data_IF_177374563106
#
_entry.id   IF_177374563106
#
_cell.length_a   1.000
_cell.length_b   1.000
_cell.length_c   1.000
_cell.angle_alpha   90.00
_cell.angle_beta   90.00
_cell.angle_gamma   90.00
#
_symmetry.space_group_name_H-M   'P 1'
#
loop_
_entity.id
_entity.type
_entity.pdbx_description
1 polymer ?
#
# COMPACT_ATOMS: atom_id res chain seq x y z
N UNK A 1 -29.61 -10.25 24.72
CA UNK A 1 -30.54 -9.64 25.52
C UNK A 1 -31.47 -10.67 25.49
N UNK A 2 -32.52 -11.04 27.23
CA UNK A 2 -33.57 -11.96 27.06
C UNK A 2 -34.33 -11.73 27.67
N UNK A 3 -35.11 -10.53 26.92
CA UNK A 3 -36.31 -9.61 27.07
C UNK A 3 -36.61 -9.18 26.38
N UNK A 4 -37.67 -8.63 25.59
CA UNK A 4 -38.37 -8.08 24.46
C UNK A 4 -39.42 -7.19 25.31
N UNK A 5 -40.05 -7.45 26.60
CA UNK A 5 -41.17 -6.59 26.80
C UNK A 5 -41.07 -5.48 27.30
N UNK A 6 -40.08 -4.65 27.37
CA UNK A 6 -39.77 -3.24 27.40
C UNK A 6 -39.88 -2.17 26.07
N UNK A 7 -40.07 -3.05 25.30
CA UNK A 7 -39.89 -2.41 23.35
C UNK A 7 -41.11 -2.13 23.08
N UNK A 8 -41.36 -1.33 21.90
CA UNK A 8 -42.94 -1.07 21.36
C UNK A 8 -43.47 -2.60 20.19
N UNK A 9 -44.40 -2.65 20.59
CA UNK A 9 -44.75 -4.45 19.22
C UNK A 9 -44.90 -4.33 18.78
N UNK A 10 -44.79 -4.87 17.34
CA UNK A 10 -45.39 -4.73 16.34
C UNK A 10 -45.52 -6.67 16.01
N UNK A 11 -46.78 -6.36 15.31
CA UNK A 11 -47.46 -7.46 14.37
C UNK A 11 -47.49 -7.84 13.28
N UNK A 12 -46.59 -8.83 12.56
CA UNK A 12 -46.46 -9.08 10.82
C UNK A 12 -46.97 -10.39 10.47
N UNK A 13 -47.47 -10.16 9.35
CA UNK A 13 -48.06 -11.94 8.80
C UNK A 13 -47.18 -11.70 7.89
N UNK A 14 -45.81 -12.71 7.69
CA UNK A 14 -45.05 -13.71 7.16
C UNK A 14 -45.35 -14.81 6.44
N UNK A 15 -45.34 -14.86 4.85
CA UNK A 15 -44.97 -15.93 3.99
C UNK A 15 -44.14 -16.86 4.52
N UNK A 16 -44.45 -18.36 5.01
CA UNK A 16 -43.54 -19.19 5.30
C UNK A 16 -43.35 -20.21 4.23
N UNK A 17 -42.77 -19.89 3.40
CA UNK A 17 -41.89 -20.93 2.62
C UNK A 17 -40.98 -22.22 3.86
N UNK A 18 -40.65 -23.70 3.32
CA UNK A 18 -40.34 -24.43 4.42
C UNK A 18 -38.82 -24.55 3.83
N UNK A 19 -37.83 -25.50 4.26
CA UNK A 19 -36.71 -25.99 4.08
C UNK A 19 -36.94 -27.19 3.05
N UNK A 20 -38.23 -27.13 2.44
CA UNK A 20 -38.77 -28.01 1.50
C UNK A 20 -39.54 -27.43 0.26
N UNK A 21 -39.49 -27.67 -1.16
CA UNK A 21 -40.18 -27.10 -1.58
C UNK A 21 -41.82 -26.81 -1.80
N UNK A 22 -42.62 -26.06 -1.01
CA UNK A 22 -43.44 -26.05 -0.82
C UNK A 22 -43.64 -24.59 0.24
N UNK A 23 -45.19 -24.03 0.01
CA UNK A 23 -45.22 -23.17 0.64
C UNK A 23 -46.38 -23.83 2.11
N UNK A 24 -45.78 -23.75 3.10
CA UNK A 24 -46.87 -23.65 4.45
C UNK A 24 -47.77 -22.33 5.00
N UNK A 25 -48.28 -21.68 4.33
CA UNK A 25 -49.24 -20.59 4.79
C UNK A 25 -48.83 -19.54 4.84
N UNK A 26 -49.68 -18.16 5.75
CA UNK A 26 -49.57 -17.20 6.05
C UNK A 26 -49.18 -17.57 7.70
N UNK A 27 -48.14 -17.11 8.21
CA UNK A 27 -48.15 -17.03 10.18
C UNK A 27 -48.31 -15.64 10.52
N UNK A 28 -48.68 -15.40 11.46
CA UNK A 28 -48.32 -14.50 12.39
C UNK A 28 -47.38 -14.74 13.58
N UNK A 29 -46.53 -13.21 13.25
CA UNK A 29 -45.45 -13.33 14.28
C UNK A 29 -45.51 -11.66 14.80
N UNK A 30 -45.37 -12.21 16.08
CA UNK A 30 -45.36 -10.86 16.93
C UNK A 30 -43.88 -10.76 17.94
N UNK A 31 -43.78 -9.37 17.79
CA UNK A 31 -42.08 -8.93 18.28
C UNK A 31 -41.49 -7.75 18.18
N UNK A 32 -40.44 -7.33 18.07
CA UNK A 32 -39.95 -6.32 18.04
C UNK A 32 -39.00 -5.73 16.90
N UNK A 33 -39.39 -4.37 16.15
CA UNK A 33 -38.49 -3.98 14.96
C UNK A 33 -37.28 -4.18 15.18
N UNK A 34 -36.47 -4.75 14.40
CA UNK A 34 -34.27 -5.05 14.31
C UNK A 34 -34.32 -3.92 14.90
N UNK A 35 -34.68 -2.93 14.18
CA UNK A 35 -34.00 -1.13 14.12
C UNK A 35 -34.39 -0.59 15.21
N UNK A 36 -35.48 -0.99 16.21
CA UNK A 36 -35.77 -0.11 17.64
C UNK A 36 -34.08 -0.97 18.42
N UNK A 37 -33.93 -2.14 18.13
CA UNK A 37 -33.54 -2.88 19.28
C UNK A 37 -31.98 -2.40 18.47
N UNK A 38 -31.47 -2.37 17.52
CA UNK A 38 -30.27 -1.77 16.84
C UNK A 38 -29.95 -0.07 17.90
N UNK A 39 -31.52 0.67 17.48
CA UNK A 39 -31.39 2.05 17.74
C UNK A 39 -30.69 1.84 19.59
N UNK A 40 -31.39 1.54 20.25
CA UNK A 40 -31.35 0.66 21.96
C UNK A 40 -30.20 0.34 22.62
N UNK A 41 -29.36 -0.39 21.40
CA UNK A 41 -27.67 -1.14 21.50
C UNK A 41 -26.91 0.19 21.25
N UNK A 42 -27.41 0.94 21.05
CA UNK A 42 -26.68 2.53 20.52
C UNK A 42 -26.02 2.25 19.00
N UNK A 43 -26.57 1.63 18.03
CA UNK A 43 -25.56 1.19 16.61
C UNK A 43 -25.95 2.32 16.29
N UNK A 44 -24.77 2.78 15.35
CA UNK A 44 -24.73 3.94 14.12
C UNK A 44 -25.24 3.30 13.00
N UNK A 45 -26.60 3.96 12.74
CA UNK A 45 -27.46 3.64 11.60
C UNK A 45 -26.62 4.71 10.22
N UNK A 46 -25.39 4.08 10.02
CA UNK A 46 -24.96 4.51 8.80
C UNK A 46 -25.28 3.59 7.87
N UNK A 47 -25.42 3.58 6.76
CA UNK A 47 -25.71 3.15 5.04
C UNK A 47 -24.30 2.23 4.48
N UNK A 48 -23.32 2.43 5.53
CA UNK A 48 -21.93 1.45 5.52
C UNK A 48 -22.01 0.95 5.64
N UNK A 49 -22.69 0.16 6.64
CA UNK A 49 -23.12 -0.66 7.92
C UNK A 49 -23.57 -1.90 7.73
N UNK A 50 -23.94 -3.21 7.95
CA UNK A 50 -24.35 -3.97 7.64
C UNK A 50 -24.87 -4.88 8.81
N UNK A 51 -26.11 -5.90 9.00
CA UNK A 51 -26.45 -6.28 10.17
C UNK A 51 -26.33 -7.84 9.78
N UNK A 52 -25.55 -8.40 10.51
CA UNK A 52 -25.44 -10.23 10.60
C UNK A 52 -26.08 -10.48 12.07
N UNK A 53 -27.57 -11.19 11.43
CA UNK A 53 -28.05 -12.49 12.31
C UNK A 53 -27.46 -13.83 11.98
N UNK A 54 -26.97 -14.13 13.05
CA UNK A 54 -26.86 -15.77 13.09
C UNK A 54 -27.87 -16.29 14.07
N UNK A 55 -27.49 -17.58 13.72
CA UNK A 55 -27.79 -18.86 14.77
C UNK A 55 -26.88 -20.09 14.82
N UNK A 56 -27.38 -20.84 16.23
CA UNK A 56 -26.50 -21.91 16.64
C UNK A 56 -26.18 -22.72 15.57
N UNK A 57 -27.10 -23.18 14.62
CA UNK A 57 -26.68 -24.04 13.64
C UNK A 57 -25.88 -23.46 12.69
N UNK A 58 -25.40 -22.54 12.60
CA UNK A 58 -24.41 -21.80 11.77
C UNK A 58 -25.16 -21.29 10.59
N UNK A 59 -25.97 -21.30 10.44
CA UNK A 59 -27.07 -20.20 9.76
C UNK A 59 -27.03 -18.70 9.51
N UNK A 60 -26.90 -17.93 8.79
CA UNK A 60 -26.69 -16.11 8.76
C UNK A 60 -27.26 -15.80 7.80
N UNK A 61 -28.03 -14.91 8.06
CA UNK A 61 -28.69 -14.06 7.47
C UNK A 61 -28.42 -12.57 7.23
N UNK A 62 -27.75 -11.67 6.32
CA UNK A 62 -27.16 -10.58 6.19
C UNK A 62 -28.50 -9.32 5.73
N UNK A 63 -28.72 -8.00 6.32
CA UNK A 63 -29.32 -6.98 6.12
C UNK A 63 -28.53 -5.80 5.81
N UNK A 64 -29.18 -4.88 4.55
CA UNK A 64 -28.04 -3.64 5.13
C UNK A 64 -28.70 -2.78 5.53
N UNK A 65 -27.79 -1.66 6.30
CA UNK A 65 -28.50 -0.91 7.26
C UNK A 65 -29.69 -0.05 6.62
N UNK A 66 -29.52 0.59 4.87
CA UNK A 66 -30.28 1.03 4.21
C UNK A 66 -31.79 0.19 4.35
N UNK A 67 -32.32 -1.23 4.12
CA UNK A 67 -32.95 -1.56 4.22
C UNK A 67 -34.10 -1.98 5.43
N UNK A 68 -33.22 -1.54 6.64
CA UNK A 68 -34.13 -1.15 7.82
C UNK A 68 -34.48 0.34 8.29
N UNK A 69 -33.57 1.03 7.49
CA UNK A 69 -33.98 2.33 7.92
C UNK A 69 -34.03 3.41 6.83
N UNK A 70 -34.31 3.29 5.63
CA UNK A 70 -34.23 4.04 4.60
C UNK A 70 -35.95 3.17 4.01
N UNK A 71 -36.28 2.09 3.71
CA UNK A 71 -37.48 1.69 3.75
C UNK A 71 -38.34 1.56 4.44
N UNK A 72 -39.55 2.01 4.10
CA UNK A 72 -40.73 1.95 5.03
C UNK A 72 -41.05 0.75 5.46
N UNK A 73 -40.93 -0.51 4.95
CA UNK A 73 -40.84 -1.63 5.06
C UNK A 73 -39.38 -2.51 6.08
N UNK A 74 -38.36 -1.58 5.89
CA UNK A 74 -37.44 -2.73 7.12
C UNK A 74 -38.00 -2.08 8.55
N UNK A 75 -39.00 -1.13 8.65
CA UNK A 75 -39.50 -1.70 10.42
C UNK A 75 -40.21 -2.84 10.38
N UNK A 76 -40.56 -3.42 9.43
CA UNK A 76 -41.23 -3.95 9.64
C UNK A 76 -40.38 -5.61 9.91
N UNK A 77 -39.00 -5.55 9.73
CA UNK A 77 -38.16 -6.55 9.99
C UNK A 77 -37.98 -7.27 11.69
N UNK A 78 -38.33 -8.08 12.09
CA UNK A 78 -38.72 -8.20 13.09
C UNK A 78 -37.73 -9.43 14.04
N UNK A 79 -37.33 -8.99 15.39
CA UNK A 79 -37.18 -9.84 15.94
C UNK A 79 -38.04 -10.34 16.98
N UNK A 80 -38.79 -12.02 16.44
CA UNK A 80 -40.27 -12.29 16.76
C UNK A 80 -39.91 -13.27 18.18
N UNK A 81 -40.74 -13.35 18.86
CA UNK A 81 -40.48 -14.19 20.30
C UNK A 81 -42.06 -15.00 20.67
N UNK A 82 -42.87 -14.90 19.85
CA UNK A 82 -44.42 -15.26 19.90
C UNK A 82 -44.93 -15.39 18.35
N UNK A 83 -45.35 -16.61 17.75
CA UNK A 83 -46.02 -16.99 16.90
C UNK A 83 -47.87 -17.27 16.87
N UNK A 84 -48.08 -17.29 16.56
CA UNK A 84 -49.72 -17.49 16.08
C UNK A 84 -50.15 -17.17 17.86
N UNK A 85 -50.13 -15.95 18.58
CA UNK A 85 -50.03 -15.93 19.93
C UNK A 85 -49.42 -16.72 20.99
N UNK A 86 -49.10 -17.75 20.69
CA UNK A 86 -48.22 -18.43 21.37
C UNK A 86 -46.59 -17.71 21.82
N UNK A 87 -45.99 -18.26 22.63
CA UNK A 87 -44.11 -17.95 22.43
C UNK A 87 -43.67 -19.11 21.81
N UNK A 88 -42.67 -18.39 21.67
CA UNK A 88 -41.59 -19.49 20.57
C UNK A 88 -41.02 -20.40 21.50
N UNK A 89 -41.27 -21.91 21.16
CA UNK A 89 -40.69 -22.25 21.84
C UNK A 89 -39.68 -23.45 21.53
N UNK A 90 -40.07 -23.83 20.28
CA UNK A 90 -39.03 -24.82 20.06
C UNK A 90 -38.33 -24.17 19.13
N UNK A 91 -36.88 -24.46 18.83
CA UNK A 91 -34.95 -24.24 18.18
C UNK A 91 -34.79 -22.93 18.83
N UNK A 92 -35.58 -22.07 20.00
CA UNK A 92 -34.68 -20.87 20.25
C UNK A 92 -35.74 -20.01 20.55
N UNK A 93 -35.83 -19.19 21.36
CA UNK A 93 -36.65 -18.02 22.07
C UNK A 93 -37.17 -16.96 20.87
N UNK A 94 -36.19 -16.97 20.15
CA UNK A 94 -35.95 -15.41 18.94
C UNK A 94 -35.90 -15.80 17.48
N UNK A 95 -36.96 -15.35 16.95
CA UNK A 95 -36.75 -15.48 15.26
C UNK A 95 -36.45 -14.21 14.72
N UNK A 96 -35.64 -14.23 13.26
CA UNK A 96 -35.69 -13.07 12.82
C UNK A 96 -36.80 -13.03 11.42
N UNK A 97 -37.71 -12.50 11.43
CA UNK A 97 -38.42 -12.49 10.23
C UNK A 97 -38.47 -11.07 9.45
N UNK A 98 -38.45 -11.57 8.45
CA UNK A 98 -38.75 -10.53 7.27
C UNK A 98 -39.35 -10.76 5.89
N UNK A 99 -40.68 -10.03 6.64
CA UNK A 99 -42.25 -10.58 6.04
C UNK A 99 -42.15 -10.49 4.61
N UNK A 100 -41.63 -9.67 3.85
CA UNK A 100 -41.33 -8.94 2.52
C UNK A 100 -40.57 -9.67 1.88
N UNK A 101 -39.74 -10.91 2.50
CA UNK A 101 -39.18 -12.04 1.91
C UNK A 101 -39.63 -13.15 0.76
N UNK A 102 -39.67 -12.58 -0.46
CA UNK A 102 -40.19 -13.83 -1.24
C UNK A 102 -40.66 -15.62 -0.60
N UNK A 103 -39.15 -15.74 -0.75
CA UNK A 103 -39.37 -16.98 0.10
C UNK A 103 -38.90 -17.40 1.56
N UNK A 104 -38.71 -16.65 2.67
CA UNK A 104 -38.16 -16.45 3.57
C UNK A 104 -36.88 -17.31 3.99
N UNK A 105 -36.31 -17.33 3.00
CA UNK A 105 -35.01 -17.97 3.09
C UNK A 105 -33.88 -17.36 3.82
N UNK A 106 -34.31 -15.66 3.95
CA UNK A 106 -33.66 -15.14 4.56
C UNK A 106 -34.19 -14.96 6.53
N UNK A 107 -34.35 -15.92 6.38
CA UNK A 107 -35.45 -15.63 7.94
C UNK A 107 -34.16 -16.38 8.93
N UNK A 108 -34.09 -16.60 10.27
CA UNK A 108 -33.12 -16.60 11.16
C UNK A 108 -34.46 -17.56 12.18
N UNK A 109 -34.27 -18.70 11.86
CA UNK A 109 -35.30 -19.38 13.19
C UNK A 109 -35.05 -19.68 14.22
N UNK A 110 -32.95 -19.25 15.14
CA UNK A 110 -32.95 -19.09 16.00
C UNK A 110 -31.96 -18.59 16.08
N UNK A 111 -32.51 -17.16 17.11
CA UNK A 111 -31.53 -15.76 16.76
C UNK A 111 -30.56 -15.80 18.27
N UNK A 112 -29.25 -16.61 17.75
CA UNK A 112 -28.25 -16.82 18.71
C UNK A 112 -27.11 -15.28 19.35
N UNK A 113 -27.32 -14.02 17.96
CA UNK A 113 -25.92 -13.11 17.76
C UNK A 113 -26.73 -12.26 16.62
N UNK A 114 -26.63 -11.04 16.98
CA UNK A 114 -26.82 -9.92 15.89
C UNK A 114 -25.95 -9.12 15.92
N UNK A 115 -24.98 -8.58 15.03
CA UNK A 115 -23.82 -7.88 15.02
C UNK A 115 -24.11 -6.72 13.82
N UNK A 116 -23.61 -5.97 13.89
CA UNK A 116 -23.30 -4.61 13.29
C UNK A 116 -21.67 -4.66 12.78
N UNK A 117 -21.89 -5.14 11.20
CA UNK A 117 -20.71 -4.80 10.71
C UNK A 117 -20.42 -3.61 9.88
N UNK A 118 -19.26 -2.94 9.77
CA UNK A 118 -18.97 -1.67 9.61
C UNK A 118 -18.47 -2.27 8.10
N UNK A 119 -18.73 -1.70 6.81
CA UNK A 119 -18.22 -2.09 5.93
C UNK A 119 -17.03 -0.57 5.07
N UNK A 120 -17.22 0.44 6.16
CA UNK A 120 -16.50 1.23 5.50
C UNK A 120 -14.58 0.72 5.36
N UNK A 121 -14.09 0.89 4.52
CA UNK A 121 -12.48 0.50 4.58
C UNK A 121 -12.17 1.66 5.15
N UNK A 122 -11.18 1.12 6.41
CA UNK A 122 -10.50 1.73 6.96
C UNK A 122 -9.45 2.91 6.31
N UNK A 123 -9.61 3.89 6.66
CA UNK A 123 -8.28 5.12 6.07
C UNK A 123 -6.88 4.24 6.11
N UNK A 124 -5.94 3.95 4.93
CA UNK A 124 -4.97 3.86 5.20
C UNK A 124 -3.68 4.91 4.75
N UNK A 125 -2.59 4.74 5.26
CA UNK A 125 -1.48 5.24 4.45
C UNK A 125 -0.67 4.20 3.34
N UNK A 126 -0.89 4.75 2.30
CA UNK A 126 -0.42 3.88 1.07
C UNK A 126 1.34 3.94 1.06
N UNK A 127 2.33 3.75 0.97
CA UNK A 127 3.65 4.30 0.54
C UNK A 127 3.63 3.89 -0.46
N UNK A 128 3.53 4.66 -2.03
CA UNK A 128 3.31 4.27 -3.20
C UNK A 128 4.46 4.71 -3.81
N UNK A 129 5.23 3.82 -4.90
CA UNK A 129 6.12 4.09 -6.04
C UNK A 129 5.52 5.08 -6.78
N UNK A 130 6.47 6.04 -7.52
CA UNK A 130 5.85 6.72 -8.68
C UNK A 130 6.49 6.21 -9.95
N UNK A 131 7.55 4.79 -10.12
CA UNK A 131 8.06 4.63 -10.49
C UNK A 131 9.86 5.44 -10.65
N UNK A 132 10.68 5.54 -11.19
CA UNK A 132 12.17 5.79 -11.08
C UNK A 132 12.12 7.36 -11.59
N UNK A 133 11.19 7.76 -12.69
CA UNK A 133 11.57 9.04 -13.57
C UNK A 133 9.80 9.57 -13.92
N UNK A 134 9.58 9.00 -15.32
CA UNK A 134 8.38 9.61 -15.60
C UNK A 134 7.15 9.37 -15.18
N UNK A 135 5.97 9.75 -15.22
CA UNK A 135 4.60 8.95 -15.12
C UNK A 135 4.02 7.95 -16.21
N UNK A 136 4.60 7.57 -16.98
CA UNK A 136 4.79 6.22 -17.48
C UNK A 136 5.36 4.92 -16.84
N UNK A 137 5.93 5.43 -16.02
CA UNK A 137 6.36 4.14 -15.33
C UNK A 137 5.61 3.78 -14.10
N UNK A 138 4.36 4.45 -14.02
CA UNK A 138 3.80 4.06 -12.89
C UNK A 138 3.00 2.96 -13.00
N UNK A 139 2.73 2.16 -11.59
CA UNK A 139 2.13 0.82 -11.81
C UNK A 139 0.57 1.05 -11.95
N UNK A 140 0.04 0.48 -12.64
CA UNK A 140 -1.78 0.42 -12.43
C UNK A 140 -2.22 0.40 -11.17
N UNK A 141 -1.17 -0.30 -10.46
CA UNK A 141 -1.72 -0.50 -8.78
C UNK A 141 -1.53 0.67 -7.99
N UNK A 142 -0.11 1.49 -8.74
CA UNK A 142 0.02 3.02 -7.84
C UNK A 142 -1.04 3.96 -8.47
N UNK A 143 -1.41 4.59 -9.32
CA UNK A 143 -2.81 4.59 -9.81
C UNK A 143 -3.58 4.80 -9.25
N UNK A 144 -4.28 3.03 -9.13
CA UNK A 144 -5.58 2.96 -8.37
C UNK A 144 -5.37 3.47 -7.26
N UNK A 145 -4.23 3.11 -6.03
CA UNK A 145 -4.02 3.56 -4.97
C UNK A 145 -3.95 5.20 -4.48
N UNK A 146 -3.32 5.95 -5.51
CA UNK A 146 -3.18 7.74 -6.03
C UNK A 146 -4.66 7.85 -5.99
N UNK A 147 -5.79 6.91 -6.69
CA UNK A 147 -7.15 7.45 -6.83
C UNK A 147 -7.87 7.36 -5.72
N UNK A 148 -7.51 6.52 -4.41
CA UNK A 148 -8.15 6.57 -3.36
C UNK A 148 -7.77 7.28 -1.98
N UNK A 149 -6.67 8.44 -2.54
CA UNK A 149 -6.21 9.21 -1.91
C UNK A 149 -6.90 10.69 -1.37
N UNK A 150 -6.99 10.93 -0.06
CA UNK A 150 -7.14 12.36 -0.19
C UNK A 150 -6.16 13.49 0.22
N UNK A 151 -5.14 12.76 0.39
CA UNK A 151 -4.53 13.51 1.23
C UNK A 151 -2.72 12.97 0.69
N UNK A 152 -1.87 14.02 0.01
CA UNK A 152 -0.76 13.38 -0.41
C UNK A 152 0.75 13.48 0.76
N UNK A 153 1.73 13.23 0.69
CA UNK A 153 3.06 13.20 1.24
C UNK A 153 4.09 13.05 -0.07
N UNK A 154 4.56 14.28 -0.22
CA UNK A 154 5.45 13.99 -1.86
C UNK A 154 6.43 15.22 -1.84
N UNK A 155 7.58 15.37 -2.64
CA UNK A 155 8.31 15.86 -3.22
C UNK A 155 7.78 17.21 -3.42
N UNK A 156 8.50 18.33 -3.79
CA UNK A 156 8.12 19.42 -4.80
C UNK A 156 8.40 18.62 -6.33
N UNK A 157 9.39 17.94 -6.56
CA UNK A 157 9.45 16.81 -7.92
C UNK A 157 8.17 16.36 -8.20
N UNK A 158 8.11 15.46 -7.29
CA UNK A 158 6.71 14.54 -7.58
C UNK A 158 5.34 15.54 -7.82
N UNK A 159 5.30 16.21 -7.28
CA UNK A 159 3.99 17.39 -7.10
C UNK A 159 3.98 18.19 -8.41
N UNK A 160 5.34 18.47 -8.55
CA UNK A 160 5.33 19.01 -9.94
C UNK A 160 5.31 17.92 -11.23
N UNK A 161 5.72 16.49 -11.27
CA UNK A 161 6.18 15.60 -12.26
C UNK A 161 4.68 15.28 -12.70
N UNK A 162 3.87 14.80 -11.57
CA UNK A 162 3.10 13.85 -11.44
C UNK A 162 1.36 14.68 -11.37
N UNK A 163 1.49 15.96 -11.24
CA UNK A 163 0.43 16.91 -11.06
C UNK A 163 -0.83 16.41 -11.65
N UNK A 164 -0.97 16.49 -12.71
CA UNK A 164 -2.39 15.96 -13.93
C UNK A 164 -2.38 14.66 -12.72
N UNK A 165 -1.86 13.70 -12.25
CA UNK A 165 -2.28 12.53 -11.22
C UNK A 165 -3.03 12.52 -9.59
N UNK A 166 -2.22 13.76 -9.47
CA UNK A 166 -2.20 14.40 -8.20
C UNK A 166 -3.90 15.78 -7.90
N UNK A 167 -3.76 16.09 -8.77
CA UNK A 167 -5.27 16.98 -8.63
C UNK A 167 -4.97 18.67 -7.82
N UNK A 168 -6.13 18.48 -7.08
CA UNK A 168 -6.39 19.47 -6.22
C UNK A 168 -5.95 18.73 -4.60
N UNK A 169 -5.19 17.76 -4.56
CA UNK A 169 -5.17 16.77 -3.24
C UNK A 169 -4.31 17.58 -2.55
N UNK A 170 -4.58 18.23 -1.10
CA UNK A 170 -3.81 18.98 -0.23
C UNK A 170 -2.33 18.22 -0.32
N UNK A 171 -1.39 18.70 -0.32
CA UNK A 171 -0.15 18.06 0.21
C UNK A 171 0.22 18.81 1.60
N UNK A 172 0.06 16.97 2.81
CA UNK A 172 0.63 17.44 3.85
C UNK A 172 1.54 18.01 4.24
N UNK A 173 3.04 17.41 3.50
CA UNK A 173 3.96 17.74 3.83
C UNK A 173 5.26 17.44 2.91
N UNK A 174 6.29 18.19 2.42
CA UNK A 174 7.60 17.52 1.55
C UNK A 174 8.27 16.25 2.50
N UNK A 175 8.70 15.47 2.42
CA UNK A 175 9.20 14.95 3.38
C UNK A 175 10.91 15.18 3.27
N UNK A 176 11.30 15.91 1.71
CA UNK A 176 12.71 16.18 1.94
C UNK A 176 13.10 17.27 2.48
N UNK A 177 12.01 18.09 2.81
CA UNK A 177 12.43 19.87 3.33
C UNK A 177 12.02 19.80 4.77
N UNK A 178 10.69 18.49 5.10
CA UNK A 178 10.46 18.46 6.70
C UNK A 178 11.63 17.39 7.29
N UNK A 179 11.94 16.17 6.94
CA UNK A 179 12.76 15.58 7.38
C UNK A 179 14.84 15.91 7.06
N UNK A 180 14.88 16.69 5.98
CA UNK A 180 16.49 17.28 5.58
C UNK A 180 16.47 18.35 4.94
N UNK A 181 15.78 19.35 6.26
CA UNK A 181 15.82 20.77 5.32
C UNK A 181 16.94 21.23 4.71
N UNK A 182 17.28 21.79 3.65
CA UNK A 182 18.39 22.33 2.58
C UNK A 182 18.18 23.90 2.60
N UNK A 183 19.63 24.18 2.73
CA UNK A 183 20.36 24.49 3.17
C UNK A 183 20.97 25.05 4.55
N UNK A 184 19.85 25.83 5.27
CA UNK A 184 20.20 26.60 6.37
C UNK A 184 20.53 24.80 7.22
N UNK A 185 20.13 23.99 7.52
CA UNK A 185 20.38 23.12 8.18
C UNK A 185 21.87 22.67 7.62
N UNK A 186 22.17 22.15 6.50
CA UNK A 186 23.59 21.91 6.58
C UNK A 186 24.57 22.11 7.44
N UNK A 187 24.87 23.04 7.27
CA UNK A 187 25.68 23.78 8.64
C UNK A 187 25.61 23.15 10.23
N UNK A 188 24.41 23.87 10.38
CA UNK A 188 24.03 23.06 11.59
C UNK A 188 23.68 21.99 12.31
N UNK A 189 23.20 21.07 11.19
CA UNK A 189 23.51 19.50 11.08
C UNK A 189 24.67 19.09 11.05
N UNK A 190 25.48 19.59 10.50
CA UNK A 190 27.16 18.95 10.62
C UNK A 190 27.54 19.41 11.98
N UNK A 191 27.02 20.20 12.66
CA UNK A 191 27.83 20.56 13.77
C UNK A 191 27.15 19.66 14.98
N UNK A 192 26.37 18.76 14.98
CA UNK A 192 25.64 17.88 15.97
C UNK A 192 26.21 16.55 15.94
N UNK A 193 26.20 15.80 17.07
CA UNK A 193 26.62 14.49 16.93
C UNK A 193 25.79 13.57 16.57
N UNK A 194 26.48 12.15 16.28
CA UNK A 194 25.32 11.25 15.87
C UNK A 194 24.26 10.81 16.40
N UNK A 195 24.32 11.16 17.89
CA UNK A 195 22.74 11.07 18.94
C UNK A 195 21.86 12.28 18.41
N UNK A 196 22.67 13.41 18.84
CA UNK A 196 21.91 14.17 18.44
C UNK A 196 21.27 14.48 17.02
N UNK A 197 21.45 14.28 15.95
CA UNK A 197 21.02 13.98 14.42
C UNK A 197 20.15 13.08 14.36
N UNK A 198 20.15 11.71 15.19
CA UNK A 198 19.59 10.55 15.44
C UNK A 198 18.12 11.47 16.19
N UNK A 199 18.12 12.01 17.49
CA UNK A 199 17.08 12.49 18.20
C UNK A 199 16.37 13.32 17.69
N UNK A 200 16.82 14.51 16.60
CA UNK A 200 16.51 15.26 15.71
C UNK A 200 15.40 14.04 14.65
N UNK A 201 15.93 13.60 14.13
CA UNK A 201 15.10 13.12 12.60
C UNK A 201 14.31 11.85 13.19
N UNK A 202 13.70 11.11 14.80
CA UNK A 202 12.86 10.47 15.34
C UNK A 202 12.16 11.68 15.73
N UNK A 203 12.20 12.62 16.38
CA UNK A 203 11.68 13.66 16.70
C UNK A 203 10.54 14.09 15.53
N UNK A 204 11.12 14.53 14.09
CA UNK A 204 10.68 14.80 13.01
C UNK A 204 9.65 13.55 12.71
N UNK A 205 10.56 12.52 12.67
CA UNK A 205 9.54 11.02 12.26
C UNK A 205 7.97 10.89 13.22
N UNK A 206 8.31 11.13 14.55
CA UNK A 206 7.13 11.13 15.65
C UNK A 206 6.34 12.35 15.09
N UNK A 207 6.62 13.82 14.35
CA UNK A 207 5.63 14.48 14.40
C UNK A 207 4.78 14.53 12.89
N UNK A 208 5.82 13.94 11.84
CA UNK A 208 5.15 13.22 10.61
C UNK A 208 3.94 12.04 10.71
N UNK A 209 4.25 10.86 11.89
CA UNK A 209 3.49 10.16 12.25
C UNK A 209 2.30 10.99 12.65
N UNK A 210 2.61 11.95 13.60
CA UNK A 210 1.41 12.50 14.23
C UNK A 210 0.39 13.01 13.51
N UNK A 211 0.43 13.58 12.34
CA UNK A 211 0.13 14.40 11.42
C UNK A 211 -0.15 13.56 10.24
N UNK A 212 0.25 12.06 9.88
CA UNK A 212 -0.76 11.13 9.01
C UNK A 212 -1.71 10.71 9.72
N UNK A 213 -1.38 10.06 11.10
CA UNK A 213 -2.12 9.81 11.68
C UNK A 213 -3.81 10.02 12.33
N UNK A 214 -3.63 11.90 12.41
CA UNK A 214 -4.60 12.85 12.42
C UNK A 214 -5.80 12.47 10.67
N UNK A 215 -4.93 12.76 10.03
CA UNK A 215 -5.83 12.30 8.54
C UNK A 215 -6.27 10.90 8.53
N UNK A 216 -5.57 10.00 8.89
CA UNK A 216 -6.62 8.84 8.85
C UNK A 216 -7.24 8.28 9.91
N UNK A 217 -7.48 9.09 11.05
CA UNK A 217 -8.47 9.20 11.97
C UNK A 217 -9.71 10.05 11.68
N UNK A 218 -9.71 11.10 10.98
CA UNK A 218 -10.71 11.51 10.34
C UNK A 218 -11.36 11.05 8.69
N UNK A 219 -11.16 9.30 8.46
CA UNK A 219 -11.15 8.88 7.76
C UNK A 219 -10.77 9.31 6.35
N UNK A 220 -9.54 9.64 5.95
CA UNK A 220 -9.14 10.05 5.19
C UNK A 220 -7.89 9.13 5.09
N UNK A 221 -7.81 8.92 3.38
CA UNK A 221 -6.58 7.99 3.38
C UNK A 221 -5.22 8.92 2.62
N UNK A 222 -4.15 8.59 2.89
CA UNK A 222 -3.02 9.28 2.57
C UNK A 222 -2.02 8.72 1.81
N UNK A 223 -1.53 9.60 0.75
CA UNK A 223 -0.62 8.66 0.14
C UNK A 223 0.57 8.99 0.33
N UNK A 224 1.81 8.31 0.70
CA UNK A 224 3.38 8.70 0.99
C UNK A 224 3.74 8.00 -0.44
N UNK A 225 4.49 9.12 -1.36
CA UNK A 225 4.96 9.00 -2.48
C UNK A 225 6.60 9.29 -2.45
N UNK A 226 7.24 8.44 -3.32
CA UNK A 226 7.96 7.99 -3.75
C UNK A 226 9.03 7.81 -4.63
N UNK A 227 9.86 7.77 -5.40
CA UNK A 227 11.11 7.33 -6.50
C UNK A 227 11.31 5.85 -6.23
N UNK A 228 10.87 5.55 -7.23
CA UNK A 228 11.85 4.18 -7.29
C UNK A 228 11.11 3.03 -6.32
N UNK A 229 11.62 1.66 -6.24
CA UNK A 229 10.88 0.29 -5.57
C UNK A 229 10.72 1.08 -3.76
N UNK A 230 9.68 1.19 -3.11
CA UNK A 230 9.84 1.98 -1.31
C UNK A 230 10.94 1.13 -0.58
N UNK A 231 11.89 -0.33 -1.28
CA UNK A 231 12.33 -1.63 -0.56
C UNK A 231 13.32 -1.41 -1.18
N UNK A 232 14.06 -0.84 -2.46
CA UNK A 232 15.30 -0.46 -2.43
C UNK A 232 15.89 0.63 -2.54
N UNK A 233 15.82 1.33 -1.38
CA UNK A 233 16.67 2.25 -0.73
C UNK A 233 15.68 3.55 -0.51
N UNK A 234 14.95 3.17 -0.62
CA UNK A 234 13.32 4.22 -0.41
C UNK A 234 13.56 4.78 1.23
N UNK A 235 13.68 6.21 1.12
CA UNK A 235 13.47 6.88 2.05
C UNK A 235 12.44 6.92 3.34
N UNK A 236 10.92 6.95 2.58
CA UNK A 236 9.98 6.98 3.62
C UNK A 236 9.37 5.60 3.94
N UNK A 237 10.16 4.59 3.88
CA UNK A 237 10.13 3.46 4.74
C UNK A 237 9.90 3.54 6.28
N UNK A 238 10.49 4.62 6.73
CA UNK A 238 11.30 4.52 8.06
C UNK A 238 10.30 5.37 8.55
N UNK A 239 9.04 6.60 8.30
CA UNK A 239 7.55 6.99 8.53
C UNK A 239 6.77 5.91 8.18
N UNK A 240 7.11 5.24 7.35
CA UNK A 240 5.77 3.86 7.32
C UNK A 240 6.11 2.97 8.21
N UNK A 241 7.24 2.69 9.15
CA UNK A 241 7.45 1.59 10.05
C UNK A 241 6.66 1.85 11.21
N UNK A 242 6.81 3.27 11.30
CA UNK A 242 6.13 3.69 12.94
C UNK A 242 4.50 3.61 12.52
N UNK A 243 4.07 3.31 11.58
CA UNK A 243 2.48 2.92 11.32
C UNK A 243 2.28 1.23 11.27
N UNK A 244 0.66 0.97 12.49
CA UNK A 244 0.34 -0.39 12.83
C UNK A 244 0.40 -1.17 11.02
N UNK A 245 -0.05 -2.09 11.05
CA UNK A 245 -0.07 -3.44 9.88
C UNK A 245 -1.53 -2.96 9.33
N UNK A 246 -2.65 -2.32 9.75
CA UNK A 246 -3.40 -2.19 9.28
C UNK A 246 -3.64 -1.03 9.00
N UNK A 247 -2.94 -0.09 9.36
CA UNK A 247 -3.31 1.59 8.76
C UNK A 247 -2.22 1.70 7.33
N UNK A 248 -1.57 1.08 7.22
CA UNK A 248 -0.10 1.02 6.12
C UNK A 248 -0.62 -0.43 4.87
N UNK A 249 0.12 0.59 3.55
CA UNK A 249 -0.14 -1.07 2.48
C UNK A 249 1.14 -0.31 1.76
N UNK A 250 2.12 -1.16 1.25
CA UNK A 250 2.80 -0.79 0.21
C UNK A 250 2.55 -1.26 -1.36
N UNK A 251 2.06 -0.31 -1.80
CA UNK A 251 2.97 -0.37 -3.44
C UNK A 251 4.20 -0.18 -4.44
N UNK A 252 4.00 -1.92 -4.63
CA UNK A 252 5.83 -1.47 -5.61
C UNK A 252 5.71 -1.11 -6.46
N UNK A 253 7.13 -0.79 -6.97
CA UNK A 253 7.24 -0.10 -8.93
C UNK A 253 8.39 -0.35 -9.44
N UNK A 254 8.83 0.33 -10.31
CA UNK A 254 9.66 0.26 -10.96
C UNK A 254 10.98 1.27 -10.34
N UNK A 255 12.06 -0.02 -10.01
CA UNK A 255 13.16 1.05 -9.41
C UNK A 255 13.96 1.52 -10.87
N UNK A 256 14.83 2.13 -10.40
CA UNK A 256 16.06 2.87 -11.54
C UNK A 256 17.03 1.31 -12.39
N UNK A 257 17.05 0.72 -11.05
CA UNK A 257 17.65 -0.75 -11.97
C UNK A 257 16.72 -1.36 -12.84
N UNK A 258 15.66 -1.66 -12.57
CA UNK A 258 14.95 -1.85 -13.47
C UNK A 258 15.03 -1.15 -14.89
N UNK A 259 14.49 -0.09 -15.24
CA UNK A 259 15.00 0.92 -16.03
C UNK A 259 16.26 1.15 -16.41
N UNK A 260 17.38 0.92 -15.60
CA UNK A 260 18.69 0.92 -16.56
C UNK A 260 18.94 -0.42 -17.05
N UNK A 261 18.67 -1.58 -16.60
CA UNK A 261 18.85 -2.48 -17.28
C UNK A 261 18.06 -2.45 -18.20
N UNK A 262 17.10 -1.95 -18.82
CA UNK A 262 16.20 -2.29 -20.26
C UNK A 262 17.09 -1.14 -21.11
N UNK A 263 17.55 -0.38 -20.74
CA UNK A 263 18.52 0.85 -21.26
C UNK A 263 19.44 0.27 -21.11
N UNK A 264 20.16 -0.65 -20.86
CA UNK A 264 21.53 -1.22 -21.28
C UNK A 264 21.04 -2.35 -22.30
N UNK A 265 20.14 -2.75 -22.19
CA UNK A 265 19.88 -4.02 -23.06
C UNK A 265 20.58 -5.25 -23.46
N UNK A 266 20.92 -5.91 -22.36
CA UNK A 266 21.71 -6.99 -21.86
C UNK A 266 21.65 -8.06 -21.16
N UNK A 267 21.70 -9.25 -21.01
CA UNK A 267 21.64 -9.60 -19.72
C UNK A 267 22.19 -9.55 -18.88
N UNK A 268 22.04 -9.48 -17.80
CA UNK A 268 23.50 -8.94 -16.44
C UNK A 268 23.52 -9.99 -15.88
N UNK A 269 22.72 -11.11 -15.61
CA UNK A 269 23.48 -12.26 -14.66
C UNK A 269 23.61 -13.22 -15.74
N UNK A 270 25.02 -13.15 -16.56
CA UNK A 270 25.47 -13.91 -17.52
C UNK A 270 26.02 -14.87 -16.96
N UNK A 271 26.59 -16.43 -17.75
CA UNK A 271 27.29 -16.95 -17.35
C UNK A 271 26.92 -17.81 -15.90
N UNK A 272 25.97 -17.79 -15.31
CA UNK A 272 25.08 -18.46 -13.98
C UNK A 272 25.75 -17.24 -13.19
N UNK A 273 25.99 -16.13 -12.90
CA UNK A 273 26.50 -15.34 -12.51
C UNK A 273 25.52 -14.70 -11.91
N UNK A 274 25.72 -14.03 -10.86
CA UNK A 274 25.03 -13.26 -9.55
C UNK A 274 24.46 -11.59 -10.32
N UNK A 275 23.65 -10.93 -9.82
CA UNK A 275 23.95 -9.26 -9.80
C UNK A 275 23.65 -8.38 -8.49
N UNK A 276 24.97 -7.99 -8.02
CA UNK A 276 24.78 -7.39 -6.35
C UNK A 276 24.69 -5.79 -7.09
N UNK A 277 23.49 -5.66 -6.00
CA UNK A 277 23.11 -4.10 -5.98
C UNK A 277 23.68 -4.13 -4.21
N UNK A 278 24.26 -2.61 -4.78
CA UNK A 278 24.98 -2.34 -3.76
C UNK A 278 25.28 -0.46 -3.83
N UNK A 279 25.81 0.26 -2.97
CA UNK A 279 26.32 1.43 -2.89
C UNK A 279 27.37 1.60 -2.73
N UNK A 280 28.24 2.67 -3.31
CA UNK A 280 29.66 2.80 -3.44
C UNK A 280 30.17 2.49 -2.15
N UNK A 281 29.69 3.28 -0.56
CA UNK A 281 30.46 3.36 -0.08
C UNK A 281 29.93 1.70 0.90
N UNK A 282 28.84 1.60 0.80
CA UNK A 282 28.87 -0.24 1.65
C UNK A 282 29.71 -1.32 0.73
N UNK A 283 29.73 -0.98 -0.49
CA UNK A 283 31.20 -1.90 -1.18
C UNK A 283 32.30 -2.22 -0.68
N UNK A 284 32.51 -0.57 -0.13
CA UNK A 284 34.04 -0.50 0.07
C UNK A 284 34.54 -0.81 1.63
N UNK A 285 33.40 -1.08 2.77
CA UNK A 285 33.44 -1.78 3.83
C UNK A 285 32.88 -3.35 3.82
N UNK A 286 33.44 -4.24 2.74
CA UNK A 286 32.77 -5.18 2.61
C UNK A 286 33.45 -5.63 1.47
N UNK A 287 35.08 -5.83 1.86
CA UNK A 287 36.42 -5.87 0.54
C UNK A 287 36.00 -7.80 0.28
N UNK A 288 35.53 -8.61 0.89
CA UNK A 288 34.89 -9.82 0.90
C UNK A 288 33.87 -10.23 -0.06
N UNK A 289 33.21 -9.29 -0.15
CA UNK A 289 31.94 -9.49 -0.97
C UNK A 289 32.49 -8.86 -3.15
N UNK A 290 33.28 -7.59 -2.49
CA UNK A 290 34.14 -7.86 -3.90
C UNK A 290 34.60 -8.52 -4.31
N UNK A 291 35.68 -9.03 -3.50
CA UNK A 291 36.18 -10.03 -4.25
C UNK A 291 35.61 -11.14 -4.88
N UNK A 292 34.43 -11.75 -3.74
CA UNK A 292 33.95 -12.75 -4.19
C UNK A 292 33.25 -12.83 -5.90
N UNK A 293 32.47 -11.40 -5.92
CA UNK A 293 32.18 -11.04 -7.01
C UNK A 293 33.33 -10.71 -8.23
N UNK A 294 34.22 -10.48 -7.75
CA UNK A 294 34.95 -10.20 -9.03
C UNK A 294 35.54 -11.39 -9.58
N UNK A 295 35.94 -12.68 -8.56
CA UNK A 295 36.04 -13.79 -9.23
C UNK A 295 35.24 -14.35 -9.83
N UNK A 296 33.84 -14.31 -9.87
CA UNK A 296 33.00 -14.84 -10.40
C UNK A 296 32.27 -14.47 -11.48
N UNK A 297 32.48 -13.38 -11.55
CA UNK A 297 32.21 -12.23 -12.91
C UNK A 297 30.77 -11.78 -12.68
N UNK A 298 30.50 -11.98 -11.32
CA UNK A 298 29.15 -11.27 -10.63
C UNK A 298 28.95 -9.26 -11.88
N UNK A 299 27.71 -9.43 -11.79
CA UNK A 299 27.67 -7.73 -12.19
C UNK A 299 27.48 -7.04 -11.28
N UNK A 300 27.80 -6.22 -10.80
CA UNK A 300 27.89 -5.22 -9.90
C UNK A 300 27.12 -3.87 -10.53
N UNK A 301 26.07 -3.64 -9.38
CA UNK A 301 25.12 -2.38 -9.80
C UNK A 301 25.09 -1.45 -8.72
N UNK A 302 25.54 -0.14 -8.81
CA UNK A 302 25.43 0.72 -7.80
C UNK A 302 24.70 1.94 -7.99
N UNK A 303 24.14 2.04 -6.57
CA UNK A 303 22.93 3.99 -6.81
C UNK A 303 23.89 3.97 -6.03
N UNK A 304 23.32 5.49 -5.83
CA UNK A 304 23.80 6.87 -5.65
C UNK A 304 25.66 6.82 -5.89
N UNK A 305 25.99 6.06 -6.80
CA UNK A 305 27.25 6.16 -6.99
C UNK A 305 28.25 7.18 -7.40
N UNK A 306 27.59 8.10 -7.96
CA UNK A 306 28.19 8.83 -9.44
C UNK A 306 29.25 9.93 -8.23
N UNK A 307 28.58 10.32 -7.40
CA UNK A 307 29.72 11.71 -6.73
C UNK A 307 31.46 10.79 -6.03
N UNK A 308 31.37 9.00 -5.38
CA UNK A 308 31.81 8.74 -5.29
C UNK A 308 32.84 7.37 -6.01
N UNK A 309 32.32 8.45 -7.72
CA UNK A 309 32.87 7.42 -8.56
C UNK A 309 34.47 7.27 -8.82
N UNK A 310 35.28 8.59 -8.52
CA UNK A 310 36.78 8.21 -7.81
C UNK A 310 37.08 7.03 -7.43
N UNK A 311 36.16 7.28 -5.85
CA UNK A 311 36.93 6.19 -5.00
C UNK A 311 36.29 4.83 -5.07
N UNK A 312 35.38 4.70 -6.04
CA UNK A 312 34.66 3.58 -6.62
C UNK A 312 35.79 2.70 -6.96
N UNK A 313 35.99 3.82 -8.35
CA UNK A 313 37.07 3.38 -9.62
C UNK A 313 38.63 2.42 -8.59
N UNK A 314 39.03 3.50 -7.69
CA UNK A 314 39.95 2.91 -6.92
C UNK A 314 40.08 1.73 -6.27
N UNK A 315 38.81 1.57 -5.71
CA UNK A 315 38.35 0.26 -4.76
C UNK A 315 37.84 -0.88 -6.11
N UNK A 316 37.61 -0.78 -7.25
CA UNK A 316 37.32 -1.82 -7.94
C UNK A 316 38.22 -1.93 -8.25
N UNK A 317 39.42 -1.07 -9.09
CA UNK A 317 40.72 -1.77 -9.78
C UNK A 317 41.80 -2.65 -8.73
N UNK A 318 41.61 -2.75 -7.08
CA UNK A 318 42.14 -3.76 -6.69
C UNK A 318 41.69 -5.25 -6.67
N UNK A 319 40.77 -5.76 -7.36
CA UNK A 319 40.63 -7.26 -7.65
C UNK A 319 39.71 -7.23 -9.37
N UNK A 320 39.66 -6.31 -10.18
CA UNK A 320 38.95 -5.89 -11.70
C UNK A 320 40.36 -5.97 -12.83
N UNK A 321 40.43 -6.11 -13.70
CA UNK A 321 41.82 -5.27 -14.78
C UNK A 321 40.75 -4.20 -15.17
N UNK A 322 42.08 -3.32 -15.48
CA UNK A 322 41.84 -1.82 -15.82
C UNK A 322 40.64 -2.03 -17.34
N UNK A 323 40.56 -2.75 -18.28
CA UNK A 323 39.66 -3.34 -19.76
C UNK A 323 38.32 -3.78 -18.60
N UNK A 324 37.81 -4.18 -17.26
CA UNK A 324 36.64 -4.55 -17.19
C UNK A 324 35.86 -3.47 -17.83
N UNK A 325 34.32 -3.93 -18.28
CA UNK A 325 33.25 -3.36 -18.48
C UNK A 325 32.54 -2.45 -17.96
N UNK A 326 32.67 -1.34 -17.92
CA UNK A 326 32.05 0.04 -16.66
C UNK A 326 30.71 0.87 -17.47
N UNK A 327 29.53 0.95 -17.06
CA UNK A 327 28.84 1.42 -18.19
C UNK A 327 27.83 2.28 -16.50
N UNK A 328 27.69 3.42 -16.84
CA UNK A 328 26.88 4.54 -16.14
C UNK A 328 25.60 4.84 -16.85
N UNK A 329 24.01 4.69 -16.64
CA UNK A 329 23.62 4.94 -16.96
C UNK A 329 22.49 6.30 -16.22
N UNK A 330 22.61 7.02 -17.06
CA UNK A 330 22.62 8.53 -16.41
C UNK A 330 20.28 8.72 -16.58
N UNK A 331 20.06 9.07 -15.38
CA UNK A 331 18.36 9.99 -15.51
C UNK A 331 17.68 9.33 -16.77
N UNK A 332 17.99 7.56 -16.03
CA UNK A 332 17.11 6.12 -16.77
C UNK A 332 15.49 6.60 -15.87
N UNK A 333 14.99 6.38 -17.16
CA UNK A 333 13.63 6.24 -17.18
C UNK A 333 13.08 8.16 -17.73
N UNK A 334 13.63 8.91 -17.72
CA UNK A 334 13.51 10.39 -18.05
C UNK A 334 13.43 10.56 -19.51
N UNK A 335 12.46 10.69 -20.46
CA UNK A 335 12.38 10.29 -22.07
C UNK A 335 13.06 11.57 -22.39
N UNK A 336 13.23 12.75 -22.54
CA UNK A 336 13.94 13.70 -22.94
C UNK A 336 15.27 13.49 -22.61
N UNK A 337 15.90 12.99 -21.39
CA UNK A 337 17.78 12.98 -20.87
C UNK A 337 18.06 11.49 -20.51
N UNK A 338 17.12 10.33 -20.86
CA UNK A 338 18.42 9.14 -20.44
C UNK A 338 19.38 8.97 -21.42
N UNK A 339 20.63 8.56 -20.51
CA UNK A 339 21.30 7.89 -21.82
C UNK A 339 22.09 6.91 -20.90
N UNK A 340 23.42 6.59 -21.90
CA UNK A 340 24.23 5.40 -21.46
C UNK A 340 25.28 5.82 -21.68
N UNK A 341 26.38 5.45 -20.96
CA UNK A 341 27.91 6.13 -21.37
C UNK A 341 28.22 4.60 -21.18
N UNK A 342 29.26 4.26 -22.23
CA UNK A 342 29.16 2.75 -22.32
C UNK A 342 31.48 2.92 -22.19
N UNK A 343 32.23 2.49 -21.13
CA UNK A 343 33.57 2.66 -21.07
C UNK A 343 33.90 1.19 -20.60
N UNK A 344 35.34 1.46 -20.24
CA UNK A 344 35.67 0.40 -18.75
C UNK A 344 36.72 1.18 -17.68
N UNK A 345 36.57 0.57 -16.80
CA UNK A 345 37.55 0.76 -15.32
C UNK A 345 38.05 1.88 -15.26
N UNK A 346 39.00 1.38 -16.33
CA UNK A 346 40.50 2.79 -16.61
C UNK A 346 40.22 4.20 -16.92
N UNK A 347 39.19 3.64 -17.87
CA UNK A 347 38.69 5.20 -18.88
C UNK A 347 37.27 6.27 -17.80
N UNK A 348 36.88 5.50 -17.19
CA UNK A 348 35.13 5.97 -16.53
C UNK A 348 35.74 7.07 -16.28
N UNK A 349 36.99 7.72 -15.23
CA UNK A 349 37.12 8.79 -15.00
C UNK A 349 37.13 10.36 -15.89
N UNK A 350 37.96 9.42 -16.85
CA UNK A 350 38.21 10.30 -17.86
C UNK A 350 37.12 10.37 -19.10
N UNK A 351 36.00 9.87 -19.16
CA UNK A 351 34.96 9.75 -20.24
C UNK A 351 33.79 10.79 -18.99
N UNK A 352 33.65 10.94 -18.10
CA UNK A 352 33.36 11.12 -17.09
C UNK A 352 33.59 12.88 -16.63
N UNK A 353 34.63 13.34 -16.56
CA UNK A 353 35.27 14.14 -16.19
C UNK A 353 34.22 15.62 -16.28
N UNK A 354 33.86 15.98 -17.58
CA UNK A 354 33.08 17.05 -17.21
C UNK A 354 31.59 16.81 -17.16
N UNK A 355 31.44 15.65 -16.69
CA UNK A 355 29.51 15.33 -16.27
C UNK A 355 28.61 16.53 -15.17
N UNK A 356 27.59 16.36 -15.65
CA UNK A 356 27.08 17.62 -15.01
C UNK A 356 26.12 16.33 -13.95
N UNK A 357 25.54 15.87 -14.28
CA UNK A 357 24.62 14.85 -13.54
C UNK A 357 25.59 14.21 -11.94
N UNK A 358 25.43 14.48 -11.35
CA UNK A 358 25.92 13.88 -9.90
C UNK A 358 25.05 13.46 -8.99
N UNK A 359 23.99 13.00 -9.52
CA UNK A 359 22.85 11.97 -8.21
C UNK A 359 21.97 11.25 -9.09
N UNK A 360 21.34 11.60 -10.22
CA UNK A 360 21.13 10.95 -11.38
C UNK A 360 21.52 9.74 -12.07
N UNK A 361 22.10 8.94 -11.53
CA UNK A 361 22.65 7.81 -11.67
C UNK A 361 22.83 6.26 -11.56
N UNK A 362 22.95 5.37 -12.25
CA UNK A 362 23.18 4.10 -11.83
C UNK A 362 24.45 3.66 -12.65
N UNK A 363 25.27 2.97 -11.55
CA UNK A 363 27.04 2.12 -12.61
C UNK A 363 26.66 0.91 -12.33
N UNK A 364 27.17 0.28 -13.66
CA UNK A 364 27.17 -1.26 -13.63
C UNK A 364 28.50 -1.34 -14.08
N UNK A 365 29.01 -2.62 -13.46
CA UNK A 365 30.64 -2.82 -13.75
C UNK A 365 30.62 -4.73 -13.56
N UNK A 366 31.03 -5.15 -14.53
CA UNK A 366 31.37 -6.70 -14.75
C UNK A 366 31.58 -7.27 -16.22
N UNK A 367 31.62 -8.35 -16.66
CA UNK A 367 32.47 -8.96 -17.91
C UNK A 367 30.63 -9.04 -18.32
N UNK A 368 29.60 -9.34 -17.97
CA UNK A 368 28.41 -9.01 -18.73
C UNK A 368 27.83 -8.05 -19.57
N UNK A 369 28.45 -7.01 -19.26
CA UNK A 369 28.49 -5.84 -19.91
C UNK A 369 28.95 -5.81 -21.59
N UNK A 370 29.49 -6.73 -22.12
CA UNK A 370 30.58 -6.80 -23.28
C UNK A 370 29.76 -7.82 -23.79
N UNK A 371 29.05 -8.55 -23.75
CA UNK A 371 28.40 -9.95 -23.73
C UNK A 371 27.37 -9.45 -25.15
N UNK A 372 27.19 -10.23 -26.32
CA UNK A 372 26.45 -9.55 -27.41
C UNK A 372 24.98 -9.23 -27.36
N UNK A 373 24.44 -8.24 -27.97
CA UNK A 373 23.03 -7.88 -27.19
C UNK A 373 22.06 -8.78 -27.88
N UNK A 374 20.73 -8.75 -27.06
CA UNK A 374 19.48 -9.58 -27.26
C UNK A 374 19.07 -9.61 -28.85
N UNK A 375 19.41 -9.07 -29.84
CA UNK A 375 19.58 -9.43 -31.57
C UNK A 375 19.42 -10.93 -31.44
N UNK A 376 18.36 -11.10 -31.50
CA UNK A 376 18.37 -12.84 -32.20
C UNK A 376 19.02 -12.70 -33.35
N UNK A 377 19.78 -13.95 -34.03
CA UNK A 377 20.42 -14.38 -35.08
C UNK A 377 19.31 -13.64 -36.33
N UNK A 378 20.11 -13.16 -37.52
CA UNK A 378 18.91 -13.09 -38.94
C UNK A 378 18.65 -14.66 -38.73
N UNK A 379 17.26 -14.94 -39.28
CA UNK A 379 16.85 -15.66 -39.70
C UNK A 379 16.72 -16.32 -40.51
#
# INVERSE_FOLDING_TARGET
MTDLSAYPRLEVVGKVTGDGKGYHGLLRFEGVALVDLLTKAGAVQDLNTAVVISAPDGYRSLLSMGELVLNPLGRRILIADRKEGKPIQADGRFKLVIPDDLSADRWVKSVSRIEVVNLHRKARASLISVGCADPDLLTQKALSALGKADVVVCTEDIKRRFGSYLGKRPILFDPFKFLMPEPIYGKELAKLSPEEKKALLDKKTAEALRMIREELRQGKNVALLEYGDPFIYGSLRHIAAGLGAEEKEFIPGLSAFNAANALIGKELACQGGSIVLSTAWTLKDNPGLLKAAAEKGDTLAFFMGLKELPGLVETLGKHYPPTTPLYIAYRVGFADSERLVKTTLDQALKVTFDEKEKFLGMIYVGPCLDTQSLDRHPG
#
